data_IF_891167455789
#
_entry.id   IF_891167455789
#
_cell.length_a   1.000
_cell.length_b   1.000
_cell.length_c   1.000
_cell.angle_alpha   90.00
_cell.angle_beta   90.00
_cell.angle_gamma   90.00
#
_symmetry.space_group_name_H-M   'P 1'
#
loop_
_entity.id
_entity.type
_entity.pdbx_description
1 polymer ?
#
# COMPACT_ATOMS: atom_id res chain seq x y z
N UNK A 1 40.95 6.98 -6.47
CA UNK A 1 39.89 7.07 -7.23
C UNK A 1 38.63 7.64 -6.18
N UNK A 2 38.07 8.15 -6.12
CA UNK A 2 36.80 9.41 -5.63
C UNK A 2 35.99 8.44 -5.46
N UNK A 3 35.11 7.39 -4.34
CA UNK A 3 33.87 6.43 -4.65
C UNK A 3 32.66 8.21 -4.41
N UNK A 4 31.80 8.08 -5.18
CA UNK A 4 30.74 9.13 -4.85
C UNK A 4 29.70 7.94 -4.08
N UNK A 5 29.75 8.81 -2.59
CA UNK A 5 28.62 8.06 -2.04
C UNK A 5 27.53 8.65 -1.61
N UNK A 6 27.02 9.64 -2.18
CA UNK A 6 25.42 10.39 -2.10
C UNK A 6 25.23 10.36 -3.31
N UNK A 7 23.79 10.46 -3.96
CA UNK A 7 23.63 10.94 -4.60
C UNK A 7 21.57 11.66 -4.49
N UNK A 8 21.44 13.12 -4.94
CA UNK A 8 20.38 14.06 -4.67
C UNK A 8 19.67 13.78 -5.96
N UNK A 9 18.61 13.58 -5.31
CA UNK A 9 17.41 13.87 -6.94
C UNK A 9 17.07 15.32 -6.67
N UNK A 10 16.53 16.07 -8.00
CA UNK A 10 16.03 17.01 -7.80
C UNK A 10 14.26 17.01 -7.67
N UNK A 11 13.94 18.21 -7.66
CA UNK A 11 12.50 18.31 -7.11
C UNK A 11 11.50 17.45 -8.46
N UNK A 12 11.57 17.77 -9.14
CA UNK A 12 11.24 17.20 -11.04
C UNK A 12 11.31 16.09 -10.93
N UNK A 13 12.38 15.31 -10.30
CA UNK A 13 12.57 13.55 -10.19
C UNK A 13 11.73 12.98 -8.86
N UNK A 14 10.79 13.94 -8.56
CA UNK A 14 10.24 13.46 -7.40
C UNK A 14 9.07 12.29 -7.97
N UNK A 15 8.77 11.00 -7.77
CA UNK A 15 7.98 10.41 -7.97
C UNK A 15 6.26 10.66 -7.24
N UNK A 16 5.83 10.61 -9.10
CA UNK A 16 4.20 11.21 -9.24
C UNK A 16 3.18 10.36 -8.28
N UNK A 17 3.51 8.98 -8.33
CA UNK A 17 2.35 7.65 -7.78
C UNK A 17 3.14 7.04 -6.94
N UNK A 18 2.38 6.60 -6.34
CA UNK A 18 2.81 5.29 -5.06
C UNK A 18 2.96 3.88 -5.98
N UNK A 19 3.45 2.93 -5.98
CA UNK A 19 3.51 2.04 -6.55
C UNK A 19 2.62 0.48 -5.48
N UNK A 20 1.91 -0.03 -5.72
CA UNK A 20 1.06 -1.37 -5.03
C UNK A 20 1.64 -2.49 -5.31
N UNK A 21 2.44 -3.41 -4.67
CA UNK A 21 2.90 -4.28 -4.94
C UNK A 21 2.43 -5.46 -5.04
N UNK A 22 1.02 -5.18 -4.40
CA UNK A 22 -0.14 -6.26 -4.41
C UNK A 22 -0.19 -6.98 -5.70
N UNK A 23 -0.06 -6.19 -7.00
CA UNK A 23 -0.30 -6.64 -8.14
C UNK A 23 0.74 -7.66 -8.49
N UNK A 24 1.62 -7.74 -7.99
CA UNK A 24 2.75 -8.37 -8.47
C UNK A 24 3.41 -9.45 -8.06
N UNK A 25 2.56 -9.35 -6.67
CA UNK A 25 2.80 -10.90 -5.91
C UNK A 25 2.33 -12.39 -6.27
N UNK A 26 3.45 -13.55 -6.09
CA UNK A 26 2.71 -14.43 -6.80
C UNK A 26 1.40 -15.23 -6.67
N UNK A 27 1.28 -14.31 -5.81
CA UNK A 27 -0.61 -15.17 -5.24
C UNK A 27 -0.85 -14.08 -4.43
N UNK A 28 -2.38 -13.75 -4.66
CA UNK A 28 -3.12 -13.08 -3.81
C UNK A 28 -2.94 -13.04 -2.15
N UNK A 29 -2.63 -11.77 -1.70
CA UNK A 29 -3.30 -11.55 0.07
C UNK A 29 -4.46 -12.26 0.88
N UNK A 30 -4.02 -13.06 1.59
CA UNK A 30 -5.81 -13.65 2.23
C UNK A 30 -6.22 -12.15 2.63
N UNK A 31 -7.33 -12.48 2.13
CA UNK A 31 -8.76 -11.19 2.97
C UNK A 31 -8.38 -10.71 4.04
N UNK A 32 -8.64 -9.71 4.83
CA UNK A 32 -8.23 -8.92 6.09
C UNK A 32 -9.81 -9.97 6.91
N UNK A 33 -9.93 -10.21 7.99
CA UNK A 33 -10.81 -11.09 8.76
C UNK A 33 -11.64 -9.85 9.99
N UNK A 34 -12.75 -9.57 9.99
CA UNK A 34 -13.32 -9.18 11.31
C UNK A 34 -13.34 -9.80 12.45
N UNK A 35 -12.76 -9.17 13.88
CA UNK A 35 -12.20 -9.75 14.39
C UNK A 35 -12.93 -10.43 15.21
N UNK A 36 -14.44 -10.00 15.45
CA UNK A 36 -15.50 -10.59 16.54
C UNK A 36 -16.00 -12.00 15.71
N UNK A 37 -15.91 -11.78 14.26
CA UNK A 37 -16.20 -13.28 13.48
C UNK A 37 -15.74 -14.25 12.53
N UNK A 38 -14.11 -13.72 12.46
CA UNK A 38 -13.42 -14.31 12.28
C UNK A 38 -13.68 -14.68 10.11
N UNK A 39 -14.65 -13.89 9.90
CA UNK A 39 -15.11 -14.04 8.41
C UNK A 39 -14.53 -13.16 7.20
N UNK A 40 -14.03 -12.78 6.38
CA UNK A 40 -13.61 -12.33 5.19
C UNK A 40 -14.38 -10.85 5.64
N UNK A 41 -13.64 -9.48 5.97
CA UNK A 41 -14.38 -8.08 6.09
C UNK A 41 -15.20 -7.52 4.72
N UNK A 42 -16.32 -7.50 5.11
CA UNK A 42 -16.99 -6.19 4.06
C UNK A 42 -16.87 -4.87 3.98
N UNK A 43 -17.00 -4.29 2.78
CA UNK A 43 -17.02 -2.64 3.17
C UNK A 43 -18.39 -2.61 4.17
N UNK A 44 -19.47 -3.37 4.11
CA UNK A 44 -20.13 -2.07 5.79
C UNK A 44 -19.55 -2.85 6.20
N UNK A 45 -18.87 -3.21 6.93
CA UNK A 45 -17.83 -3.94 8.40
C UNK A 45 -16.71 -2.29 8.74
N UNK A 46 -16.50 -1.63 7.18
CA UNK A 46 -15.32 -0.39 7.30
C UNK A 46 -15.86 0.59 7.31
N UNK A 47 -17.40 0.94 6.70
CA UNK A 47 -18.11 2.15 6.64
C UNK A 47 -17.92 3.18 7.73
N UNK A 48 -18.12 3.01 9.23
CA UNK A 48 -17.75 3.22 10.28
C UNK A 48 -16.48 4.05 10.72
N UNK A 49 -15.47 3.22 10.16
CA UNK A 49 -14.00 3.41 10.30
C UNK A 49 -13.13 4.39 9.41
N UNK A 50 -13.73 4.35 7.93
CA UNK A 50 -13.18 5.05 6.63
C UNK A 50 -14.04 5.92 6.47
N UNK A 51 -14.27 7.18 6.09
CA UNK A 51 -14.87 8.01 5.33
C UNK A 51 -15.09 7.13 4.10
N UNK A 52 -16.05 7.04 3.70
CA UNK A 52 -16.84 6.96 2.32
C UNK A 52 -16.86 8.18 1.26
N UNK A 53 -15.60 8.23 0.87
CA UNK A 53 -15.55 9.67 -0.19
C UNK A 53 -16.62 9.97 -1.08
#
# INVERSE_FOLDING_TARGET
MDKRTKFVLDEEEIPEQWYNIQADLPKPLPPPLHPATGKPLTPDDLAPLFPME
#
